data_IF_847369317696
#
_entry.id   IF_847369317696
#
_cell.length_a   1.000
_cell.length_b   1.000
_cell.length_c   1.000
_cell.angle_alpha   90.00
_cell.angle_beta   90.00
_cell.angle_gamma   90.00
#
_symmetry.space_group_name_H-M   'P 1'
#
loop_
_entity.id
_entity.type
_entity.pdbx_description
1 polymer ?
#
# COMPACT_ATOMS: atom_id res chain seq x y z
N UNK A 1 12.36 -92.33 23.53
CA UNK A 1 10.68 -91.95 23.26
C UNK A 1 9.74 -90.70 24.42
N UNK A 2 10.51 -89.28 24.25
CA UNK A 2 9.75 -88.19 24.58
C UNK A 2 9.72 -87.81 26.58
N UNK A 3 10.51 -86.73 26.48
CA UNK A 3 10.24 -86.20 27.48
C UNK A 3 10.66 -84.40 26.34
N UNK A 4 9.86 -83.47 26.92
CA UNK A 4 9.99 -82.33 27.76
C UNK A 4 9.17 -81.39 26.99
N UNK A 5 8.41 -80.78 28.45
CA UNK A 5 7.00 -80.45 28.75
C UNK A 5 7.87 -78.75 28.84
N UNK A 6 6.81 -77.93 28.04
CA UNK A 6 7.21 -76.88 27.85
C UNK A 6 6.53 -75.28 28.11
N UNK A 7 7.40 -74.90 29.16
CA UNK A 7 6.57 -73.84 29.88
C UNK A 7 6.68 -72.32 29.09
N UNK A 8 4.97 -72.00 28.69
CA UNK A 8 5.52 -71.42 27.86
C UNK A 8 4.65 -69.64 28.93
N UNK A 9 5.76 -68.63 28.95
CA UNK A 9 5.57 -67.38 29.58
C UNK A 9 4.42 -66.40 28.98
N UNK A 10 3.75 -66.28 30.12
CA UNK A 10 2.59 -65.55 30.16
C UNK A 10 2.98 -63.92 29.91
N UNK A 11 2.80 -63.63 28.57
CA UNK A 11 3.08 -61.77 28.55
C UNK A 11 2.27 -60.90 29.26
N UNK A 12 2.61 -60.36 30.09
CA UNK A 12 1.93 -59.13 30.53
C UNK A 12 1.27 -58.25 29.59
N UNK A 13 0.49 -57.62 29.07
CA UNK A 13 0.19 -56.50 28.30
C UNK A 13 0.09 -55.26 28.81
N UNK A 14 1.11 -54.51 28.95
CA UNK A 14 0.73 -53.09 29.82
C UNK A 14 0.40 -52.53 28.37
N UNK A 15 -1.00 -52.22 28.95
CA UNK A 15 -1.86 -51.36 27.84
C UNK A 15 -1.32 -49.56 28.04
N UNK A 16 -0.27 -49.39 27.50
CA UNK A 16 -0.39 -47.61 27.31
C UNK A 16 -1.44 -46.56 27.10
N UNK A 17 -1.88 -45.91 27.88
CA UNK A 17 -3.34 -45.41 27.73
C UNK A 17 -2.29 -43.98 26.58
N UNK A 18 -2.66 -43.52 25.47
CA UNK A 18 -2.26 -42.52 24.13
C UNK A 18 -2.46 -41.81 25.16
N UNK A 19 -1.13 -40.80 25.23
CA UNK A 19 -0.98 -39.30 25.92
C UNK A 19 -1.67 -39.03 24.34
N UNK A 20 -2.98 -38.06 24.71
CA UNK A 20 -3.55 -37.04 23.79
C UNK A 20 -2.68 -35.91 24.00
N UNK A 21 -1.83 -35.31 22.98
CA UNK A 21 -1.23 -34.32 22.71
C UNK A 21 -2.95 -33.49 22.17
N UNK A 22 -3.00 -32.35 23.02
CA UNK A 22 -3.77 -31.41 23.14
C UNK A 22 -3.30 -30.45 22.20
N UNK A 23 -3.98 -30.82 20.68
CA UNK A 23 -3.42 -29.47 19.63
C UNK A 23 -3.71 -28.21 20.00
N UNK A 24 -2.87 -27.09 20.59
CA UNK A 24 -3.11 -25.93 20.81
C UNK A 24 -3.57 -25.20 19.49
N UNK A 25 -4.72 -24.77 19.67
CA UNK A 25 -5.59 -23.73 18.66
C UNK A 25 -4.93 -22.69 18.83
N UNK A 26 -3.48 -22.04 17.67
CA UNK A 26 -2.92 -20.78 18.10
C UNK A 26 -3.95 -19.90 18.00
N UNK A 27 -4.53 -18.99 19.04
CA UNK A 27 -5.35 -17.76 19.33
C UNK A 27 -4.47 -16.53 18.55
N UNK A 28 -5.14 -16.27 16.92
CA UNK A 28 -4.48 -15.56 16.12
C UNK A 28 -5.13 -14.45 16.42
N UNK A 29 -5.23 -13.27 16.73
CA UNK A 29 -5.45 -12.14 17.03
C UNK A 29 -5.11 -10.94 15.99
N UNK A 30 -5.84 -10.46 14.92
CA UNK A 30 -5.35 -9.45 13.30
C UNK A 30 -5.96 -8.60 14.21
N UNK A 31 -4.58 -7.33 14.53
CA UNK A 31 -5.31 -5.89 14.56
C UNK A 31 -4.80 -5.17 13.50
N UNK A 32 -5.64 -4.23 13.47
CA UNK A 32 -5.76 -3.06 12.13
C UNK A 32 -4.35 -2.34 12.10
N UNK A 33 -3.97 -2.64 10.73
CA UNK A 33 -3.09 -1.93 10.44
C UNK A 33 -2.90 -0.35 10.71
N UNK A 34 -1.73 0.20 11.31
CA UNK A 34 -1.94 1.82 11.96
C UNK A 34 -0.86 2.38 11.44
N UNK A 35 -0.18 2.06 10.45
CA UNK A 35 0.89 2.93 10.06
C UNK A 35 1.58 2.50 8.62
N UNK A 36 1.85 3.62 7.50
CA UNK A 36 2.14 2.84 6.20
C UNK A 36 4.24 2.68 6.82
N UNK A 37 4.15 1.61 6.17
CA UNK A 37 5.48 1.84 6.07
C UNK A 37 6.34 2.38 4.90
N UNK A 38 7.60 1.80 5.17
CA UNK A 38 8.56 2.19 3.94
C UNK A 38 8.12 2.12 2.75
N UNK A 39 8.33 0.84 2.09
CA UNK A 39 8.12 0.16 1.14
C UNK A 39 6.28 0.13 0.81
N UNK A 40 5.59 0.54 1.51
CA UNK A 40 4.12 0.95 0.94
C UNK A 40 3.87 2.06 0.64
N UNK A 41 4.85 3.16 0.45
CA UNK A 41 4.67 4.23 0.24
C UNK A 41 5.33 4.82 -1.35
N UNK A 42 4.71 5.13 -2.13
CA UNK A 42 5.83 5.50 -3.25
C UNK A 42 5.96 7.20 -3.18
N UNK A 43 6.64 7.28 -4.06
CA UNK A 43 7.10 8.75 -4.38
C UNK A 43 7.29 9.60 -5.72
N UNK A 44 6.10 10.35 -6.05
CA UNK A 44 6.04 10.74 -7.52
C UNK A 44 6.80 11.95 -7.71
N UNK A 45 7.92 11.70 -8.78
CA UNK A 45 8.45 12.50 -9.29
C UNK A 45 8.68 13.38 -11.03
N UNK A 46 8.51 14.78 -10.79
CA UNK A 46 8.37 15.02 -11.76
C UNK A 46 9.95 15.61 -12.40
N UNK A 47 10.09 14.55 -13.59
CA UNK A 47 11.81 14.77 -13.77
C UNK A 47 11.98 16.22 -14.80
N UNK A 48 10.70 16.67 -14.89
CA UNK A 48 11.35 18.10 -16.05
C UNK A 48 11.54 19.37 -15.12
N UNK A 49 10.86 18.88 -13.81
CA UNK A 49 11.28 20.16 -12.69
C UNK A 49 12.73 19.68 -11.43
N UNK A 50 13.49 20.50 -11.92
CA UNK A 50 14.73 20.36 -10.60
C UNK A 50 14.22 20.20 -9.52
N UNK A 51 12.84 21.00 -8.72
CA UNK A 51 13.13 21.05 -7.68
C UNK A 51 12.20 19.83 -7.25
N UNK A 52 11.32 19.38 -8.06
CA UNK A 52 10.53 17.81 -7.83
C UNK A 52 11.80 16.69 -7.67
N UNK A 53 12.67 16.93 -8.59
CA UNK A 53 13.42 15.78 -8.76
C UNK A 53 14.24 15.69 -6.94
N UNK A 54 14.89 17.25 -6.97
CA UNK A 54 15.26 17.47 -4.95
C UNK A 54 14.76 16.84 -4.16
N UNK A 55 13.22 17.42 -4.14
CA UNK A 55 12.54 16.82 -2.74
C UNK A 55 12.38 15.69 -3.03
N UNK A 56 11.87 14.80 -4.15
CA UNK A 56 11.44 13.37 -3.79
C UNK A 56 12.81 12.81 -3.89
N UNK A 57 14.39 12.94 -4.06
CA UNK A 57 15.45 12.02 -3.55
C UNK A 57 15.60 12.53 -2.37
N UNK A 58 15.45 13.55 -1.90
CA UNK A 58 15.65 14.00 -0.15
C UNK A 58 14.49 13.28 0.29
N UNK A 59 12.97 13.08 -0.12
CA UNK A 59 12.48 12.33 0.95
C UNK A 59 12.58 10.89 0.81
N UNK A 60 12.86 9.84 -0.32
CA UNK A 60 13.09 8.86 -0.65
C UNK A 60 14.34 8.78 0.29
N UNK A 61 15.39 9.53 0.47
CA UNK A 61 16.66 9.01 1.26
C UNK A 61 15.94 8.87 2.63
N UNK A 62 15.41 10.09 2.96
CA UNK A 62 14.78 10.51 4.60
C UNK A 62 14.20 9.33 5.10
N UNK A 63 13.32 8.21 4.64
CA UNK A 63 11.97 7.77 4.96
C UNK A 63 12.24 6.12 4.14
N UNK A 64 13.84 5.93 3.46
CA UNK A 64 14.27 4.39 3.33
C UNK A 64 13.17 3.91 2.31
N UNK A 65 12.46 4.56 1.66
CA UNK A 65 11.40 4.49 0.64
C UNK A 65 12.54 3.83 -0.32
N UNK A 66 12.22 2.51 -0.81
CA UNK A 66 13.00 1.74 -2.10
C UNK A 66 12.75 2.36 -3.30
N UNK A 67 13.67 1.70 -3.91
CA UNK A 67 14.13 2.68 -5.65
C UNK A 67 12.83 2.31 -6.32
N UNK A 68 12.33 0.79 -6.18
CA UNK A 68 11.21 0.60 -6.64
C UNK A 68 10.09 1.47 -6.68
N UNK A 69 9.91 2.21 -5.44
CA UNK A 69 8.76 2.62 -5.40
C UNK A 69 8.99 4.38 -5.59
N UNK A 70 9.93 4.97 -6.62
CA UNK A 70 9.96 5.83 -6.69
C UNK A 70 9.67 5.86 -8.42
N UNK A 71 8.24 6.44 -8.56
CA UNK A 71 7.19 6.70 -9.84
C UNK A 71 7.75 8.25 -10.62
N UNK A 72 8.14 8.02 -11.80
CA UNK A 72 8.59 9.44 -12.93
C UNK A 72 7.28 9.27 -13.62
N UNK A 73 7.24 10.83 -13.60
CA UNK A 73 6.41 11.65 -14.44
C UNK A 73 7.55 12.73 -15.21
N UNK A 74 6.81 13.09 -16.27
CA UNK A 74 7.72 14.10 -17.16
C UNK A 74 6.06 15.13 -17.67
N UNK A 75 6.11 16.47 -17.37
CA UNK A 75 5.50 17.68 -17.39
C UNK A 75 5.86 18.71 -17.09
N UNK A 76 5.32 19.66 -18.47
CA UNK A 76 6.08 21.17 -18.05
C UNK A 76 5.87 21.50 -16.52
N UNK A 77 6.48 22.26 -16.02
CA UNK A 77 6.57 22.77 -14.59
C UNK A 77 6.56 24.55 -14.99
N UNK A 78 5.87 25.11 -13.64
CA UNK A 78 5.32 26.61 -13.62
C UNK A 78 3.46 26.68 -14.23
N UNK A 79 3.39 25.24 -14.75
CA UNK A 79 1.46 25.64 -14.80
C UNK A 79 0.65 25.02 -13.70
N UNK A 80 0.60 25.80 -12.80
CA UNK A 80 -0.37 25.15 -11.78
C UNK A 80 -1.99 24.61 -11.77
N UNK A 81 -2.04 25.08 -13.03
CA UNK A 81 -3.24 24.36 -13.59
C UNK A 81 -3.17 23.54 -14.99
N UNK A 82 -2.98 22.17 -14.49
CA UNK A 82 -3.21 21.01 -15.53
C UNK A 82 -4.47 20.93 -16.16
N UNK A 83 -4.60 20.93 -17.03
CA UNK A 83 -5.47 20.46 -17.87
C UNK A 83 -6.28 18.84 -17.37
N UNK A 84 -7.46 18.42 -17.27
CA UNK A 84 -7.79 16.93 -17.27
C UNK A 84 -6.96 16.05 -18.06
N UNK A 85 -7.06 16.10 -18.73
CA UNK A 85 -6.50 15.22 -20.12
C UNK A 85 -5.37 14.94 -20.19
N UNK A 86 -4.61 15.92 -19.71
CA UNK A 86 -2.72 16.00 -19.17
C UNK A 86 -2.78 15.18 -18.02
N UNK A 87 -3.78 15.29 -16.86
CA UNK A 87 -4.12 14.44 -15.92
C UNK A 87 -3.96 13.18 -15.85
N UNK A 88 -5.08 12.84 -16.92
CA UNK A 88 -5.47 11.81 -17.49
C UNK A 88 -4.43 10.30 -17.98
N UNK A 89 -3.61 11.40 -18.35
CA UNK A 89 -2.02 10.12 -19.11
C UNK A 89 -0.92 10.39 -17.76
N UNK A 90 -1.09 11.15 -17.26
CA UNK A 90 -0.06 11.21 -15.78
C UNK A 90 -0.47 10.04 -15.28
N UNK A 91 -1.99 10.08 -14.85
CA UNK A 91 -2.69 8.78 -13.61
C UNK A 91 -2.69 7.86 -14.50
N UNK A 92 -2.45 7.57 -15.19
CA UNK A 92 -2.76 5.96 -15.91
C UNK A 92 -1.44 5.79 -15.55
N UNK A 93 0.02 6.62 -16.06
CA UNK A 93 1.27 6.48 -16.67
C UNK A 93 1.63 5.58 -14.95
N UNK A 94 1.11 6.56 -14.08
CA UNK A 94 1.37 6.61 -12.40
C UNK A 94 0.73 5.14 -12.02
N UNK A 95 -0.25 5.13 -12.23
CA UNK A 95 -1.22 3.73 -11.84
C UNK A 95 -0.33 2.54 -12.55
N UNK A 96 0.25 2.02 -13.65
CA UNK A 96 1.14 1.16 -14.01
C UNK A 96 2.77 1.51 -13.54
N UNK A 97 3.29 2.05 -13.26
CA UNK A 97 4.51 2.35 -12.54
C UNK A 97 4.49 1.62 -11.14
N UNK A 98 2.93 2.16 -10.32
CA UNK A 98 2.42 1.20 -8.61
C UNK A 98 2.91 -0.05 -8.80
N UNK A 99 3.68 -0.28 -7.88
CA UNK A 99 3.83 -1.76 -7.26
C UNK A 99 2.56 -1.87 -6.59
N UNK A 100 1.88 -3.82 -6.38
CA UNK A 100 0.87 -3.50 -5.68
C UNK A 100 0.88 -3.45 -4.60
N UNK A 101 2.03 -3.65 -4.13
CA UNK A 101 2.47 -3.19 -2.24
C UNK A 101 1.74 -1.72 -1.88
N UNK A 102 2.09 -0.82 -2.86
CA UNK A 102 1.74 0.27 -2.09
C UNK A 102 0.61 0.74 -1.91
N UNK A 103 0.19 1.56 -1.18
CA UNK A 103 -0.61 1.93 -0.03
C UNK A 103 -0.82 3.48 -0.57
N UNK A 104 0.17 4.44 -0.32
CA UNK A 104 0.18 5.76 -0.52
C UNK A 104 0.76 6.01 -1.59
N UNK A 105 0.93 7.64 -1.93
CA UNK A 105 1.59 8.49 -2.53
C UNK A 105 2.44 10.01 -1.69
N UNK A 106 3.54 10.02 -1.77
CA UNK A 106 3.97 11.41 -1.36
C UNK A 106 4.30 11.76 -2.82
N UNK A 107 3.70 13.10 -3.13
CA UNK A 107 3.80 14.01 -4.27
C UNK A 107 4.27 14.83 -4.29
N UNK A 108 5.75 15.10 -4.84
CA UNK A 108 6.91 15.98 -4.76
C UNK A 108 7.06 17.19 -5.54
N UNK A 109 5.79 17.72 -5.60
CA UNK A 109 5.44 19.20 -6.47
C UNK A 109 5.31 20.28 -5.72
N UNK A 110 6.08 21.39 -5.47
CA UNK A 110 6.37 22.47 -5.10
C UNK A 110 4.95 23.72 -5.10
N UNK A 111 4.58 23.35 -6.42
CA UNK A 111 3.21 24.31 -6.45
C UNK A 111 2.42 24.05 -6.21
N UNK A 112 1.60 24.80 -5.94
CA UNK A 112 -0.50 24.40 -5.74
C UNK A 112 -1.22 23.56 -7.13
N UNK A 113 -0.72 22.71 -7.39
CA UNK A 113 -1.52 21.99 -9.08
C UNK A 113 -2.37 21.64 -8.51
N UNK A 114 -3.43 22.07 -9.25
CA UNK A 114 -4.92 21.69 -9.52
C UNK A 114 -4.79 20.96 -10.93
N UNK A 115 -6.40 20.24 -11.07
CA UNK A 115 -6.50 19.14 -12.66
C UNK A 115 -7.77 20.46 -13.00
N UNK A 116 -7.90 20.71 -14.08
CA UNK A 116 -8.91 22.23 -14.02
C UNK A 116 -9.58 23.25 -12.65
N UNK A 117 -10.41 22.36 -11.92
CA UNK A 117 -10.82 23.34 -11.04
C UNK A 117 -10.63 22.35 -9.65
N UNK A 118 -9.76 20.85 -9.82
CA UNK A 118 -9.85 20.14 -8.53
C UNK A 118 -8.51 19.95 -7.98
N UNK A 119 -8.35 20.09 -7.13
CA UNK A 119 -7.05 19.82 -6.00
C UNK A 119 -6.18 18.50 -6.64
N UNK A 120 -4.82 18.92 -6.86
CA UNK A 120 -4.19 17.59 -7.25
C UNK A 120 -4.34 16.40 -6.57
N UNK A 121 -4.53 16.66 -5.18
CA UNK A 121 -4.42 15.75 -4.21
C UNK A 121 -5.50 15.01 -4.58
N UNK A 122 -6.50 15.93 -4.27
CA UNK A 122 -8.23 15.38 -4.29
C UNK A 122 -7.92 14.23 -5.58
N UNK A 123 -7.43 14.67 -6.56
CA UNK A 123 -8.20 13.76 -8.11
C UNK A 123 -6.77 12.75 -8.30
N UNK A 124 -5.43 12.65 -7.09
CA UNK A 124 -5.02 11.45 -6.95
C UNK A 124 -5.93 11.09 -6.68
N UNK A 125 -6.72 11.50 -4.96
CA UNK A 125 -6.81 10.24 -4.17
C UNK A 125 -8.07 9.48 -4.60
N UNK A 126 -9.10 9.94 -5.50
CA UNK A 126 -10.21 9.31 -5.68
C UNK A 126 -10.75 9.42 -7.37
N UNK A 127 -9.83 10.63 -8.42
CA UNK A 127 -9.66 10.72 -9.69
C UNK A 127 -10.37 12.10 -9.96
N UNK A 128 -10.57 12.45 -11.06
CA UNK A 128 -10.82 13.86 -11.34
C UNK A 128 -12.89 13.94 -11.23
N UNK A 129 -13.05 14.10 -11.30
CA UNK A 129 -15.01 14.50 -10.66
C UNK A 129 -15.53 15.87 -10.91
N UNK A 130 -15.93 16.55 -12.14
CA UNK A 130 -16.29 18.15 -11.75
C UNK A 130 -17.37 18.48 -10.60
N UNK A 131 -17.72 16.75 -10.03
CA UNK A 131 -18.55 17.27 -8.54
C UNK A 131 -17.94 17.31 -7.60
N UNK A 132 -16.50 17.81 -7.53
CA UNK A 132 -15.82 18.18 -6.42
C UNK A 132 -15.09 19.51 -6.55
N UNK A 133 -15.50 20.29 -7.74
CA UNK A 133 -15.35 21.15 -8.39
C UNK A 133 -16.03 22.32 -7.42
N UNK A 134 -15.34 23.35 -7.01
CA UNK A 134 -15.91 24.40 -6.14
C UNK A 134 -17.19 25.33 -7.13
N UNK A 135 -18.09 25.37 -6.65
CA UNK A 135 -19.13 26.19 -8.11
C UNK A 135 -18.75 28.14 -7.65
N UNK A 136 -17.60 28.19 -7.31
CA UNK A 136 -17.59 29.43 -6.60
C UNK A 136 -15.85 29.69 -5.73
N UNK A 137 -15.01 30.55 -5.29
CA UNK A 137 -13.99 30.41 -4.63
C UNK A 137 -14.32 30.24 -2.90
N UNK A 138 -13.72 28.92 -2.04
CA UNK A 138 -14.14 28.94 -1.37
C UNK A 138 -15.27 28.30 -0.76
N UNK A 139 -16.29 27.47 -1.59
CA UNK A 139 -17.40 26.77 -1.56
C UNK A 139 -17.11 25.48 -1.40
N UNK A 140 -17.86 24.71 -0.39
CA UNK A 140 -18.07 23.29 -0.35
C UNK A 140 -17.86 22.44 -1.66
N UNK A 141 -17.33 21.60 -1.56
CA UNK A 141 -17.63 20.75 -2.76
C UNK A 141 -18.40 19.10 -2.36
N UNK A 142 -18.94 18.19 -3.39
CA UNK A 142 -19.51 17.40 -3.08
C UNK A 142 -18.77 16.34 -1.76
N UNK A 143 -19.08 15.95 -0.68
CA UNK A 143 -19.00 14.97 0.01
C UNK A 143 -18.39 13.73 -0.29
N UNK A 144 -17.15 13.83 0.36
CA UNK A 144 -16.28 12.08 0.00
C UNK A 144 -16.79 11.34 1.47
N UNK A 145 -17.41 10.00 0.93
CA UNK A 145 -17.70 8.97 1.51
C UNK A 145 -16.31 8.26 1.93
N UNK A 146 -14.51 8.52 1.44
CA UNK A 146 -13.44 7.95 1.79
C UNK A 146 -13.55 8.47 3.14
N UNK A 147 -14.21 9.94 3.82
CA UNK A 147 -13.89 10.25 4.83
C UNK A 147 -15.41 10.53 5.77
N UNK A 148 -16.18 9.67 5.24
CA UNK A 148 -17.40 9.84 6.18
C UNK A 148 -17.97 8.39 6.42
#
# INVERSE_FOLDING_TARGET
MRYLVSVAFAFLLLIGAPLSTVASDDFHLSLPKHRILANELAVIINDADPLSVRIGNYYRKARDIPARNVLHVDFRPGRPNMGKAEFKRIKALIDRQTPANVQAYAITWAMPYRVDCMSITSAFAFGFDKRFCSRQRCAPTRHNSYFN
#
